data_IF_834290809637
#
_entry.id   IF_834290809637
#
_cell.length_a   1.000
_cell.length_b   1.000
_cell.length_c   1.000
_cell.angle_alpha   90.00
_cell.angle_beta   90.00
_cell.angle_gamma   90.00
#
_symmetry.space_group_name_H-M   'P 1'
#
loop_
_entity.id
_entity.type
_entity.pdbx_description
1 polymer ?
#
# COMPACT_ATOMS: atom_id res chain seq x y z
N UNK A 1 30.14 -6.17 13.36
CA UNK A 1 28.11 -6.31 13.34
C UNK A 1 27.69 -4.72 13.13
N UNK A 2 27.26 -4.34 11.62
CA UNK A 2 26.82 -3.10 11.42
C UNK A 2 25.66 -3.13 11.88
N UNK A 3 25.61 -1.85 12.85
CA UNK A 3 24.49 -1.33 13.73
C UNK A 3 23.84 -0.87 12.95
N UNK A 4 21.91 -1.22 13.38
CA UNK A 4 21.10 -0.36 12.51
C UNK A 4 20.90 1.07 13.05
N UNK A 5 20.87 1.45 11.86
CA UNK A 5 20.11 2.57 12.14
C UNK A 5 19.00 3.03 12.82
N UNK A 6 18.87 4.37 13.89
CA UNK A 6 17.57 4.06 14.72
C UNK A 6 17.15 5.40 14.35
N UNK A 7 15.20 5.26 14.45
CA UNK A 7 14.69 5.83 13.28
C UNK A 7 13.70 6.16 14.73
N UNK A 8 13.74 7.91 14.70
CA UNK A 8 12.70 8.03 15.89
C UNK A 8 11.45 7.90 16.01
N UNK A 9 11.05 8.13 14.50
CA UNK A 9 9.61 8.19 14.12
C UNK A 9 9.43 6.90 13.52
N UNK A 10 7.78 6.16 13.95
CA UNK A 10 7.52 4.72 12.99
C UNK A 10 7.76 5.11 11.73
N UNK A 11 7.32 3.87 10.77
CA UNK A 11 6.89 3.88 9.50
C UNK A 11 5.64 3.24 9.43
N UNK A 12 4.52 3.83 8.52
CA UNK A 12 3.46 3.58 8.25
C UNK A 12 3.59 2.52 7.32
N UNK A 13 2.98 1.46 7.31
CA UNK A 13 3.38 0.46 5.46
C UNK A 13 1.86 -0.16 5.88
N UNK A 14 1.60 0.33 4.38
CA UNK A 14 0.42 -0.11 4.02
C UNK A 14 0.52 -1.37 3.21
N UNK A 15 -0.15 -2.32 3.90
CA UNK A 15 -0.03 -3.54 2.63
C UNK A 15 -0.77 -3.53 1.54
N UNK A 16 -0.81 -4.34 0.39
CA UNK A 16 -1.71 -4.22 -0.73
C UNK A 16 -1.97 -5.34 -0.96
N UNK A 17 -2.09 -5.49 -2.40
CA UNK A 17 -2.78 -7.39 -2.91
C UNK A 17 -1.83 -8.08 -3.89
N UNK A 18 -2.36 -9.14 -3.34
CA UNK A 18 -1.21 -10.27 -4.20
C UNK A 18 -0.12 -10.72 -4.57
N UNK A 19 0.48 -10.70 -5.20
CA UNK A 19 1.65 -11.01 -5.72
C UNK A 19 3.25 -10.13 -5.61
N UNK A 20 2.17 -8.22 -5.34
CA UNK A 20 2.75 -6.96 -5.06
C UNK A 20 3.14 -7.53 -3.55
N UNK A 21 2.57 -7.89 -2.48
CA UNK A 21 2.33 -8.05 -1.27
C UNK A 21 3.46 -9.10 -1.01
N UNK A 22 4.18 -9.90 -1.62
CA UNK A 22 5.21 -10.56 -1.54
C UNK A 22 6.42 -10.29 -1.75
N UNK A 23 6.84 -9.34 -2.84
CA UNK A 23 7.90 -8.49 -2.99
C UNK A 23 7.91 -7.31 -2.05
N UNK A 24 6.60 -6.67 -1.00
CA UNK A 24 6.93 -6.18 -0.32
C UNK A 24 7.43 -6.52 0.59
N UNK A 25 6.75 -7.76 1.49
CA UNK A 25 7.10 -8.26 2.38
C UNK A 25 9.40 -8.49 2.31
N UNK A 26 9.78 -8.77 1.04
CA UNK A 26 10.98 -8.93 1.25
C UNK A 26 11.38 -8.01 1.03
N UNK A 27 11.19 -6.38 0.99
CA UNK A 27 11.55 -5.26 0.56
C UNK A 27 11.78 -4.98 1.96
N UNK A 28 10.51 -4.83 2.69
CA UNK A 28 10.69 -4.89 4.48
C UNK A 28 11.62 -5.24 5.05
N UNK A 29 11.80 -6.74 4.84
CA UNK A 29 12.34 -7.53 5.58
C UNK A 29 14.29 -7.40 5.26
N UNK A 30 14.38 -7.28 4.07
CA UNK A 30 15.62 -7.30 3.49
C UNK A 30 16.55 -6.00 3.69
N UNK A 31 15.43 -5.01 3.26
CA UNK A 31 16.02 -3.76 2.97
C UNK A 31 15.55 -2.84 4.25
N UNK A 32 15.01 -2.19 4.66
CA UNK A 32 14.33 -2.28 5.69
C UNK A 32 14.39 -2.28 7.04
N UNK A 33 13.80 -3.17 7.71
CA UNK A 33 14.23 -3.55 9.26
C UNK A 33 15.38 -4.20 9.06
N UNK A 34 16.40 -5.24 8.04
CA UNK A 34 17.67 -5.16 7.88
C UNK A 34 18.56 -3.91 8.38
N UNK A 35 18.13 -3.01 8.32
CA UNK A 35 19.69 -1.93 8.27
C UNK A 35 18.40 -0.48 9.22
N UNK A 36 17.56 -0.40 9.64
CA UNK A 36 16.66 0.27 10.06
C UNK A 36 15.96 -0.30 11.83
N UNK A 37 16.34 0.60 12.97
CA UNK A 37 15.60 -0.49 13.87
C UNK A 37 14.59 0.76 14.33
N UNK A 38 12.93 0.67 13.90
CA UNK A 38 12.20 1.24 13.63
C UNK A 38 11.01 0.93 14.11
N UNK A 39 9.83 1.34 14.83
CA UNK A 39 8.68 0.98 14.76
C UNK A 39 7.72 0.51 13.08
N UNK A 40 7.08 -0.20 13.00
CA UNK A 40 6.39 -0.59 11.55
C UNK A 40 4.87 -0.05 12.27
N UNK A 41 4.05 0.69 11.98
CA UNK A 41 2.57 0.58 12.23
C UNK A 41 2.08 0.24 10.82
N UNK A 42 1.54 -0.82 10.61
CA UNK A 42 1.29 -1.94 9.18
C UNK A 42 -0.40 -1.54 9.41
N UNK A 43 -1.06 -1.41 8.28
CA UNK A 43 -2.37 -1.23 8.06
C UNK A 43 -2.40 -2.19 6.51
N UNK A 44 -3.76 -2.67 6.87
CA UNK A 44 -3.97 -3.59 5.52
C UNK A 44 -5.16 -2.67 4.18
N UNK A 45 -4.80 -3.00 3.87
CA UNK A 45 -4.99 -1.97 2.30
C UNK A 45 -5.83 -3.15 1.40
N UNK A 46 -5.81 -4.53 1.26
CA UNK A 46 -6.42 -5.38 0.69
C UNK A 46 -8.05 -5.26 0.23
N UNK A 47 -8.02 -5.38 -0.67
CA UNK A 47 -9.85 -5.07 -1.21
C UNK A 47 -11.05 -5.93 -0.26
N UNK A 48 -9.92 -7.09 0.42
CA UNK A 48 -11.04 -7.62 0.74
C UNK A 48 -11.69 -6.92 2.29
N UNK A 49 -10.13 -6.57 3.17
CA UNK A 49 -10.06 -5.84 4.12
C UNK A 49 -10.82 -4.51 3.85
N UNK A 50 -10.80 -4.05 2.96
CA UNK A 50 -11.09 -2.80 2.36
C UNK A 50 -12.84 -2.77 2.68
N UNK A 51 -13.76 -4.22 1.74
CA UNK A 51 -14.77 -4.47 1.88
C UNK A 51 -15.29 -4.37 3.00
N UNK A 52 -14.54 -5.71 3.87
CA UNK A 52 -15.30 -5.98 5.20
C UNK A 52 -15.08 -4.63 6.20
N UNK A 53 -14.31 -3.94 6.25
CA UNK A 53 -14.10 -2.49 6.71
C UNK A 53 -15.02 -1.38 6.11
N UNK A 54 -16.07 -1.55 5.26
CA UNK A 54 -16.23 -0.58 4.42
C UNK A 54 -15.78 0.56 4.40
N UNK A 55 -14.21 0.68 4.14
CA UNK A 55 -13.57 1.81 3.55
C UNK A 55 -13.02 2.24 4.85
N UNK A 56 -12.91 1.36 6.27
CA UNK A 56 -12.63 2.62 7.43
C UNK A 56 -10.79 1.64 7.33
N UNK A 57 -10.44 1.39 7.14
CA UNK A 57 -8.99 0.45 6.92
C UNK A 57 -8.52 1.78 5.72
N UNK A 58 -9.34 2.72 4.78
CA UNK A 58 -8.62 3.57 4.52
C UNK A 58 -8.77 5.12 4.75
N UNK A 59 -9.69 4.98 5.93
CA UNK A 59 -9.22 6.18 6.53
C UNK A 59 -8.43 5.95 7.91
N UNK A 60 -8.14 4.95 8.13
CA UNK A 60 -7.19 4.58 9.16
C UNK A 60 -5.28 4.76 8.38
N UNK A 61 -5.45 4.50 7.42
CA UNK A 61 -4.22 4.95 6.31
C UNK A 61 -4.10 6.27 6.85
N UNK A 62 -4.96 7.20 6.21
CA UNK A 62 -5.02 8.76 6.26
C UNK A 62 -4.84 9.12 7.34
N UNK A 63 -5.51 8.84 8.43
CA UNK A 63 -4.84 8.82 10.00
C UNK A 63 -3.55 8.86 10.12
N UNK A 64 -3.38 7.80 10.08
CA UNK A 64 -1.59 7.07 10.31
C UNK A 64 -0.79 8.29 9.57
N UNK A 65 -0.49 8.31 8.62
CA UNK A 65 0.27 8.93 7.34
C UNK A 65 0.30 10.37 7.70
N UNK A 66 -1.12 10.83 8.59
CA UNK A 66 -0.81 12.48 8.98
C UNK A 66 -0.42 12.51 10.25
N UNK A 67 -0.53 11.42 10.58
CA UNK A 67 0.00 11.37 12.12
C UNK A 67 1.53 11.36 12.29
N UNK A 68 2.13 10.35 11.68
CA UNK A 68 3.59 9.85 11.50
C UNK A 68 4.20 10.82 10.62
N UNK A 69 3.98 11.15 9.58
CA UNK A 69 4.30 12.21 8.56
C UNK A 69 4.89 11.18 7.54
N UNK A 70 5.57 9.81 7.43
CA UNK A 70 6.41 9.37 6.75
C UNK A 70 5.18 7.78 6.68
N UNK A 71 5.40 7.31 5.46
CA UNK A 71 5.21 6.30 4.98
C UNK A 71 5.35 5.26 3.31
N UNK A 72 4.96 3.79 3.28
CA UNK A 72 4.95 3.25 1.96
C UNK A 72 3.91 2.53 1.99
N UNK A 73 3.55 2.73 0.33
CA UNK A 73 2.27 2.01 0.49
C UNK A 73 2.61 0.70 -1.24
N UNK A 74 2.47 -0.62 -0.92
CA UNK A 74 2.26 -1.43 -1.74
C UNK A 74 1.17 -1.36 -2.60
N UNK A 75 1.06 -2.23 -3.97
CA UNK A 75 0.18 -1.76 -4.49
C UNK A 75 -1.16 -2.22 -4.17
N UNK A 76 -2.17 -1.51 -4.40
CA UNK A 76 -3.56 -2.33 -4.06
C UNK A 76 -4.01 -2.16 -5.58
N UNK A 77 -5.36 -3.35 -5.59
CA UNK A 77 -5.92 -3.36 -6.57
C UNK A 77 -7.45 -2.65 -6.59
N UNK A 78 -8.14 -2.14 -7.91
CA UNK A 78 -9.30 -1.33 -7.77
C UNK A 78 -10.21 -2.47 -8.47
N UNK A 79 -10.98 -2.86 -7.75
CA UNK A 79 -12.13 -3.99 -7.67
C UNK A 79 -13.18 -3.59 -8.88
N UNK A 80 -12.89 -4.72 -9.75
CA UNK A 80 -13.48 -4.40 -11.08
C UNK A 80 -15.08 -5.39 -10.50
N UNK A 81 -15.84 -5.10 -11.31
CA UNK A 81 -16.97 -6.25 -10.85
C UNK A 81 -17.29 -7.36 -10.67
N UNK A 82 -16.23 -7.90 -11.66
CA UNK A 82 -16.05 -9.21 -11.12
C UNK A 82 -15.83 -10.40 -9.54
N UNK A 83 -14.71 -9.42 -9.67
CA UNK A 83 -13.99 -9.34 -8.45
C UNK A 83 -14.95 -8.95 -7.39
N UNK A 84 -15.76 -7.86 -7.56
CA UNK A 84 -16.88 -7.24 -6.25
C UNK A 84 -17.66 -8.56 -5.84
N UNK A 85 -17.92 -9.30 -6.96
CA UNK A 85 -19.20 -10.27 -6.58
C UNK A 85 -18.40 -11.42 -6.07
N UNK A 86 -17.36 -11.97 -6.64
CA UNK A 86 -16.36 -13.12 -5.74
C UNK A 86 -15.85 -12.89 -4.47
N UNK A 87 -15.99 -11.55 -3.89
CA UNK A 87 -15.28 -11.05 -2.54
C UNK A 87 -16.90 -11.09 -1.96
N UNK A 88 -17.82 -10.71 -2.47
CA UNK A 88 -19.00 -10.83 -1.82
C UNK A 88 -19.77 -11.88 -1.23
N UNK A 89 -19.40 -12.76 -2.93
CA UNK A 89 -20.12 -14.53 -2.53
C UNK A 89 -19.03 -14.97 -1.24
N UNK A 90 -17.92 -14.28 -0.81
CA UNK A 90 -16.84 -14.98 0.16
C UNK A 90 -17.69 -14.20 1.75
N UNK A 91 -18.16 -13.24 1.54
CA UNK A 91 -18.45 -12.01 2.53
C UNK A 91 -20.34 -12.14 2.30
N UNK A 92 -20.92 -13.07 2.56
CA UNK A 92 -22.85 -12.71 2.74
C UNK A 92 -23.12 -11.67 3.46
N UNK A 93 -22.10 -11.61 4.72
CA UNK A 93 -22.80 -10.72 5.67
C UNK A 93 -22.80 -9.07 5.37
N UNK A 94 -21.77 -8.58 4.20
CA UNK A 94 -22.09 -7.31 3.50
C UNK A 94 -22.78 -7.31 2.07
N UNK A 95 -23.63 -6.29 2.22
CA UNK A 95 -24.40 -5.87 1.07
C UNK A 95 -23.87 -4.89 0.33
N UNK A 96 -23.83 -5.08 -1.15
CA UNK A 96 -23.08 -4.38 -2.20
C UNK A 96 -24.00 -2.43 -1.98
N UNK A 97 -25.26 -2.89 -1.09
CA UNK A 97 -25.91 -1.66 -1.48
C UNK A 97 -25.51 -0.41 0.10
N UNK A 98 -24.77 -1.01 1.18
CA UNK A 98 -24.36 -0.75 2.49
C UNK A 98 -22.76 -0.05 2.00
N UNK A 99 -22.20 -0.21 0.87
CA UNK A 99 -20.38 -0.13 0.62
C UNK A 99 -20.59 1.05 0.42
N UNK A 100 -19.57 1.96 1.16
CA UNK A 100 -18.89 2.96 1.00
C UNK A 100 -17.79 3.08 -0.32
N UNK A 101 -17.86 4.11 -1.05
CA UNK A 101 -17.17 4.46 -2.38
C UNK A 101 -15.62 4.12 -1.47
N UNK A 102 -14.70 4.40 -0.86
CA UNK A 102 -13.69 3.94 -0.32
C UNK A 102 -13.60 2.38 -0.32
N UNK A 103 -14.27 1.60 -0.08
CA UNK A 103 -14.21 0.16 0.10
C UNK A 103 -13.97 -0.53 -1.44
N UNK A 104 -14.85 0.28 -2.87
CA UNK A 104 -14.78 -0.92 -3.57
C UNK A 104 -13.73 0.14 -4.66
N UNK A 105 -13.02 1.72 -4.65
CA UNK A 105 -12.63 2.35 -5.61
C UNK A 105 -10.68 2.28 -4.90
N UNK A 106 -9.96 2.51 -5.98
CA UNK A 106 -8.37 2.49 -5.10
C UNK A 106 -8.44 3.23 -4.50
N UNK A 107 -7.76 2.72 -3.37
CA UNK A 107 -7.20 3.53 -1.94
C UNK A 107 -6.25 4.86 -2.84
N UNK A 108 -5.28 4.72 -3.47
CA UNK A 108 -4.56 5.67 -4.05
C UNK A 108 -4.81 7.00 -4.28
N UNK A 109 -6.19 7.23 -4.69
CA UNK A 109 -6.68 8.64 -4.89
C UNK A 109 -7.50 8.92 -3.46
N UNK A 110 -7.87 8.11 -3.06
CA UNK A 110 -8.15 8.77 -1.54
C UNK A 110 -7.17 9.17 -0.80
N UNK A 111 -6.41 8.37 -0.14
CA UNK A 111 -4.88 8.66 0.53
C UNK A 111 -4.40 9.78 -0.09
N UNK A 112 -3.90 9.94 -0.90
CA UNK A 112 -3.27 11.20 -1.74
C UNK A 112 -4.34 12.51 -1.51
N UNK A 113 -5.64 12.75 -2.15
CA UNK A 113 -6.25 13.28 -1.62
C UNK A 113 -7.04 13.73 0.59
N UNK A 114 -6.71 12.83 0.76
CA UNK A 114 -6.68 12.95 2.46
C UNK A 114 -5.59 13.65 2.93
N UNK A 115 -4.37 13.03 2.29
CA UNK A 115 -3.14 14.09 3.24
C UNK A 115 -2.47 15.33 2.80
N UNK A 116 -3.36 15.48 1.38
CA UNK A 116 -3.15 16.74 0.54
C UNK A 116 -1.72 16.70 0.39
N UNK A 117 -1.65 15.23 -0.39
CA UNK A 117 -0.13 15.18 -1.08
C UNK A 117 -0.16 15.78 -2.10
N UNK A 118 1.04 16.12 -2.79
CA UNK A 118 1.23 16.80 -4.56
C UNK A 118 2.04 14.79 -4.90
N UNK A 119 2.08 14.69 -6.02
CA UNK A 119 2.91 13.80 -6.84
C UNK A 119 3.78 13.84 -7.51
N UNK A 120 4.76 13.65 -6.99
CA UNK A 120 6.30 13.46 -8.00
C UNK A 120 6.63 12.09 -8.42
N UNK A 121 7.02 12.07 -9.83
CA UNK A 121 6.98 10.75 -10.43
C UNK A 121 8.74 10.66 -10.91
N UNK A 122 9.38 9.59 -10.47
CA UNK A 122 11.23 9.91 -10.88
C UNK A 122 10.97 8.31 -12.04
N UNK A 123 11.54 8.55 -12.86
CA UNK A 123 12.12 7.01 -13.54
C UNK A 123 13.34 6.50 -12.67
N UNK A 124 13.11 5.57 -12.34
CA UNK A 124 14.30 4.29 -12.01
C UNK A 124 14.89 4.13 -13.07
N UNK A 125 16.13 4.34 -13.71
CA UNK A 125 16.90 3.84 -14.29
C UNK A 125 18.48 3.05 -13.50
N UNK A 126 18.29 1.79 -14.00
CA UNK A 126 19.46 1.16 -14.62
C UNK A 126 21.33 1.26 -14.99
N UNK A 127 21.51 2.01 -14.75
CA UNK A 127 22.72 3.03 -16.03
C UNK A 127 23.72 2.02 -15.83
N UNK A 128 24.15 0.81 -14.88
CA UNK A 128 25.34 0.24 -14.84
C UNK A 128 24.81 -1.56 -14.97
N UNK A 129 23.60 -1.77 -15.28
CA UNK A 129 23.20 -2.95 -15.46
C UNK A 129 22.24 -3.16 -16.67
N UNK A 130 23.05 -4.06 -17.32
CA UNK A 130 22.17 -4.36 -18.80
C UNK A 130 21.00 -5.13 -18.73
N UNK A 131 20.06 -4.75 -17.88
CA UNK A 131 18.73 -5.17 -17.22
C UNK A 131 17.30 -4.37 -18.33
N UNK A 132 18.12 -3.09 -18.70
CA UNK A 132 17.20 -2.43 -19.39
C UNK A 132 16.45 -3.14 -20.42
N UNK A 133 14.87 -3.09 -20.55
CA UNK A 133 14.46 -3.32 -21.94
C UNK A 133 15.08 -3.11 -23.64
N UNK A 134 15.12 -3.93 -24.33
CA UNK A 134 16.22 -3.47 -25.59
C UNK A 134 16.12 -2.26 -26.39
N UNK A 135 15.01 -1.62 -25.96
CA UNK A 135 13.74 -0.43 -26.46
C UNK A 135 13.88 0.35 -25.60
N UNK A 136 14.71 0.47 -24.39
CA UNK A 136 14.37 1.37 -23.60
C UNK A 136 15.31 2.50 -24.03
N UNK A 137 14.99 3.62 -24.53
CA UNK A 137 15.49 4.93 -24.78
C UNK A 137 14.98 5.99 -23.75
N UNK A 138 16.11 5.61 -22.71
CA UNK A 138 16.26 6.76 -21.72
C UNK A 138 17.00 8.02 -21.76
#
# INVERSE_FOLDING_TARGET
>A
MNSKIQVAKPLVVLHGDEMAQIAFEKILEQFVTARLDLELVEIDLTAENRLRTNGEAVRDAINALKTYGVGVKNAGMTVNRRQLDELLAKHPEIKEADLDKLATKSPNGAIRKGIGGNITREDIQFRNLQINPPDWIG
#
